data_IF_174162923441
#
_entry.id   IF_174162923441
#
_cell.length_a   1.000
_cell.length_b   1.000
_cell.length_c   1.000
_cell.angle_alpha   90.00
_cell.angle_beta   90.00
_cell.angle_gamma   90.00
#
_symmetry.space_group_name_H-M   'P 1'
#
loop_
_entity.id
_entity.type
_entity.pdbx_description
1 polymer ?
#
# COMPACT_ATOMS: atom_id res chain seq x y z
N UNK A 1 3.09 14.97 4.98
CA UNK A 1 2.35 13.92 4.88
C UNK A 1 2.71 13.39 3.71
N UNK A 2 3.18 11.71 4.14
CA UNK A 2 3.98 11.30 2.63
C UNK A 2 2.90 10.35 2.25
N UNK A 3 2.33 10.29 1.19
CA UNK A 3 1.67 9.90 0.53
C UNK A 3 2.07 7.96 0.47
N UNK A 4 1.66 6.93 0.04
CA UNK A 4 1.90 5.68 -0.03
C UNK A 4 1.70 5.65 -1.54
N UNK A 5 2.39 6.43 -2.19
CA UNK A 5 1.82 6.41 -4.12
C UNK A 5 2.23 4.95 -4.10
N UNK A 6 3.19 4.09 -4.22
CA UNK A 6 3.59 2.88 -4.52
C UNK A 6 2.61 1.59 -4.67
N UNK A 7 1.98 2.20 -3.13
CA UNK A 7 0.83 1.08 -2.50
C UNK A 7 -0.52 1.22 -3.78
N UNK A 8 -0.82 3.16 -3.91
CA UNK A 8 -1.96 3.50 -4.83
C UNK A 8 -1.68 2.75 -6.25
N UNK A 9 -0.15 3.15 -6.58
CA UNK A 9 -0.02 2.47 -8.13
C UNK A 9 -0.12 1.32 -8.25
N UNK A 10 0.37 0.03 -7.31
CA UNK A 10 0.08 -1.82 -7.52
C UNK A 10 -1.27 -1.97 -6.89
N UNK A 11 -1.90 -1.45 -6.43
CA UNK A 11 -3.16 -1.29 -6.11
C UNK A 11 -4.60 -0.84 -7.82
N UNK A 12 -3.99 -0.22 -8.34
CA UNK A 12 -4.55 0.05 -9.43
C UNK A 12 -4.20 -0.69 -10.85
N UNK A 13 -2.56 -0.97 -10.79
CA UNK A 13 -2.49 -1.84 -11.92
C UNK A 13 -2.92 -2.97 -11.58
N UNK A 14 -3.56 -3.29 -10.32
CA UNK A 14 -3.93 -5.30 -10.07
C UNK A 14 -5.26 -4.56 -10.19
N UNK A 15 -6.10 -3.78 -10.80
CA UNK A 15 -7.28 -3.51 -10.34
C UNK A 15 -8.35 -3.68 -9.16
N UNK A 16 -7.68 -4.00 -7.86
CA UNK A 16 -8.09 -3.72 -6.74
C UNK A 16 -8.60 -2.26 -5.98
N UNK A 17 -10.39 -2.84 -5.61
CA UNK A 17 -10.96 -1.75 -4.57
C UNK A 17 -10.21 -1.42 -3.57
N UNK A 18 -9.60 -0.57 -2.96
CA UNK A 18 -9.48 -0.54 -1.35
C UNK A 18 -10.61 -0.71 -0.68
N UNK A 19 -11.48 -1.48 -0.76
CA UNK A 19 -12.35 -2.67 0.20
C UNK A 19 -11.56 -3.91 0.07
N UNK A 20 -11.34 -4.49 -1.08
CA UNK A 20 -10.62 -5.64 -1.51
C UNK A 20 -9.47 -5.84 -0.51
N UNK A 21 -8.29 -4.83 -0.76
CA UNK A 21 -7.35 -4.70 0.20
C UNK A 21 -7.25 -4.51 1.31
N UNK A 22 -8.21 -3.51 2.15
CA UNK A 22 -8.64 -3.75 3.51
C UNK A 22 -9.42 -5.06 4.16
N UNK A 23 -9.85 -5.45 3.49
CA UNK A 23 -10.41 -7.19 3.82
C UNK A 23 -9.40 -7.55 3.86
N UNK A 24 -8.48 -8.07 2.92
CA UNK A 24 -6.68 -8.42 2.71
C UNK A 24 -5.78 -8.71 4.26
N UNK A 25 -6.10 -7.31 4.57
CA UNK A 25 -5.05 -6.57 5.63
C UNK A 25 -6.39 -6.40 6.60
N UNK A 26 -7.46 -7.69 7.31
CA UNK A 26 -8.14 -7.35 8.24
C UNK A 26 -8.33 -6.04 8.80
N UNK A 27 -8.88 -4.72 8.03
CA UNK A 27 -8.86 -3.38 8.42
C UNK A 27 -10.66 -2.77 7.91
N UNK A 28 -11.11 -1.89 8.09
CA UNK A 28 -11.78 -1.14 7.72
C UNK A 28 -11.39 -0.38 6.41
N UNK A 29 -12.20 0.22 5.56
CA UNK A 29 -11.83 0.50 4.20
C UNK A 29 -11.52 1.80 4.35
N UNK A 30 -12.31 2.12 5.38
CA UNK A 30 -11.73 3.98 6.26
C UNK A 30 -10.32 3.82 6.36
N UNK A 31 -10.33 2.83 7.36
CA UNK A 31 -8.82 2.66 7.93
C UNK A 31 -7.54 2.53 7.16
N UNK A 32 -7.89 2.05 5.81
CA UNK A 32 -7.16 1.36 4.86
C UNK A 32 -6.95 2.87 3.95
N UNK A 33 -8.01 3.82 3.68
CA UNK A 33 -7.97 5.19 2.80
C UNK A 33 -7.35 5.92 3.53
N UNK A 34 -7.05 6.34 4.89
CA UNK A 34 -6.37 6.78 5.72
C UNK A 34 -4.87 6.11 5.64
N UNK A 35 -4.56 5.02 5.50
CA UNK A 35 -3.08 4.44 5.61
C UNK A 35 -2.53 5.02 3.94
N UNK A 36 -3.08 4.72 3.22
CA UNK A 36 -2.76 4.73 1.20
C UNK A 36 -2.68 6.32 1.73
N UNK A 37 -3.50 7.18 1.73
CA UNK A 37 -3.33 8.51 1.89
C UNK A 37 -2.18 8.74 2.26
N UNK A 38 -1.74 8.50 3.88
CA UNK A 38 -0.45 8.74 4.56
C UNK A 38 -0.81 9.23 5.93
N UNK A 39 -1.94 9.37 6.17
CA UNK A 39 -2.81 9.69 7.05
C UNK A 39 -2.67 9.00 8.19
N UNK A 40 -2.17 7.22 7.93
CA UNK A 40 -1.77 6.58 9.27
C UNK A 40 -0.81 5.86 8.61
N UNK A 41 0.07 4.82 9.51
CA UNK A 41 0.87 4.10 9.00
C UNK A 41 0.67 2.86 8.82
N UNK A 42 1.47 2.02 7.95
CA UNK A 42 1.13 0.26 7.89
C UNK A 42 1.71 -0.53 8.99
N UNK A 43 1.17 -1.52 9.49
CA UNK A 43 2.11 -2.30 10.47
C UNK A 43 3.04 -2.72 9.67
N UNK A 44 3.98 -3.79 10.10
CA UNK A 44 4.60 -4.47 9.69
C UNK A 44 3.83 -5.77 9.19
N UNK A 45 3.36 -6.88 9.51
CA UNK A 45 2.19 -7.60 9.66
C UNK A 45 1.31 -6.60 8.48
N UNK A 46 1.27 -5.65 8.10
CA UNK A 46 0.21 -5.35 6.80
C UNK A 46 0.85 -4.92 5.74
N UNK A 47 2.23 -4.61 5.80
CA UNK A 47 3.24 -4.29 5.00
C UNK A 47 3.91 -6.06 4.62
N UNK A 48 3.94 -7.10 4.99
CA UNK A 48 4.14 -8.21 4.67
C UNK A 48 3.05 -8.90 3.79
N UNK A 49 1.61 -8.65 4.31
CA UNK A 49 0.68 -9.09 3.35
C UNK A 49 0.97 -7.97 2.07
N UNK A 50 1.18 -6.94 1.71
CA UNK A 50 0.95 -6.43 1.10
C UNK A 50 2.25 -6.87 -0.15
N UNK A 51 3.48 -6.89 0.31
CA UNK A 51 4.23 -7.65 -0.12
C UNK A 51 4.46 -8.61 -1.22
N UNK A 52 3.21 -9.61 -0.10
CA UNK A 52 3.05 -10.97 -0.84
C UNK A 52 2.08 -10.57 -1.99
N UNK A 53 0.98 -9.63 -1.56
CA UNK A 53 -0.09 -9.48 -2.27
C UNK A 53 0.14 -8.92 -3.74
N UNK A 54 1.39 -7.85 -4.07
CA UNK A 54 1.98 -7.18 -5.13
C UNK A 54 3.31 -8.05 -5.45
N UNK A 55 3.59 -9.08 -5.19
CA UNK A 55 5.10 -9.58 -5.56
C UNK A 55 6.35 -8.42 -5.54
N UNK A 56 6.11 -7.59 -4.46
CA UNK A 56 6.84 -6.05 -4.38
C UNK A 56 7.60 -6.29 -2.73
N UNK A 57 8.89 -5.84 -2.96
CA UNK A 57 9.51 -5.65 -1.89
C UNK A 57 9.08 -4.96 -0.79
N UNK A 58 8.92 -4.72 0.73
CA UNK A 58 8.90 -3.43 1.36
C UNK A 58 9.43 -2.49 1.33
N UNK A 59 10.61 -2.27 0.65
CA UNK A 59 11.66 -1.32 0.05
C UNK A 59 10.45 -0.53 -1.25
N UNK A 60 9.90 -1.35 -1.82
CA UNK A 60 9.44 -0.88 -3.20
C UNK A 60 7.98 -0.74 -2.88
N UNK A 61 7.40 -0.88 -1.83
CA UNK A 61 6.15 -0.17 -1.16
C UNK A 61 6.33 0.66 -0.61
N UNK A 62 7.10 1.00 0.00
CA UNK A 62 7.24 2.05 1.03
C UNK A 62 8.52 2.72 0.91
N UNK A 63 9.14 2.98 -0.21
CA UNK A 63 10.76 3.98 -0.23
C UNK A 63 10.17 5.38 -0.30
N UNK A 64 10.51 6.12 -0.15
CA UNK A 64 10.39 7.09 -0.31
C UNK A 64 10.60 7.93 -1.63
N UNK A 65 11.25 7.54 -2.41
CA UNK A 65 11.71 7.74 -3.21
C UNK A 65 11.27 7.41 -4.43
N UNK A 66 11.02 8.17 -5.27
CA UNK A 66 10.44 7.74 -6.53
C UNK A 66 11.23 7.80 -7.56
N UNK A 67 11.93 6.08 -8.07
CA UNK A 67 12.87 6.28 -9.00
C UNK A 67 12.03 6.93 -10.56
N UNK A 68 12.20 7.92 -10.87
CA UNK A 68 12.12 8.23 -11.73
C UNK A 68 13.21 7.64 -12.76
N UNK A 69 13.46 6.94 -13.76
CA UNK A 69 14.13 6.27 -14.48
C UNK A 69 15.43 6.85 -15.03
N UNK A 70 16.20 6.22 -14.75
CA UNK A 70 17.59 7.58 -15.25
C UNK A 70 17.87 6.76 -16.88
#
# INVERSE_FOLDING_TARGET
>A
MTKNWNIYIARNEAKQSQAFVAKKLGISPQRFQLKESGKAGFTIEEGKILSELYSMTLDELFSNEIKIGS
#
